data_IF_137083045573
#
_entry.id   IF_137083045573
#
_cell.length_a   1.000
_cell.length_b   1.000
_cell.length_c   1.000
_cell.angle_alpha   90.00
_cell.angle_beta   90.00
_cell.angle_gamma   90.00
#
_symmetry.space_group_name_H-M   'P 1'
#
loop_
_entity.id
_entity.type
_entity.pdbx_description
1 polymer ?
#
# COMPACT_ATOMS: atom_id res chain seq x y z
N UNK A 1 -2.50 14.62 -22.25
CA UNK A 1 -2.21 13.29 -21.27
C UNK A 1 -0.70 14.10 -20.75
N UNK A 2 -0.73 14.48 -20.25
CA UNK A 2 0.75 14.76 -19.25
C UNK A 2 0.81 14.08 -18.71
N UNK A 3 1.85 12.89 -18.81
CA UNK A 3 2.83 12.14 -17.54
C UNK A 3 3.50 12.77 -16.52
N UNK A 4 2.85 13.01 -15.38
CA UNK A 4 3.24 13.77 -14.00
C UNK A 4 4.64 12.63 -13.81
N UNK A 5 5.81 12.93 -13.93
CA UNK A 5 6.79 11.94 -13.92
C UNK A 5 7.11 12.03 -12.36
N UNK A 6 7.00 11.57 -11.19
CA UNK A 6 7.25 11.72 -9.49
C UNK A 6 8.29 11.28 -9.26
N UNK A 7 9.80 12.29 -9.37
CA UNK A 7 10.73 12.30 -9.05
C UNK A 7 10.88 12.14 -7.62
N UNK A 8 10.79 11.13 -6.87
CA UNK A 8 11.20 10.84 -5.49
C UNK A 8 12.86 11.62 -5.32
N UNK A 9 13.04 12.45 -4.69
CA UNK A 9 14.52 12.43 -4.41
C UNK A 9 14.87 12.08 -2.93
N UNK A 10 15.82 11.29 -2.85
CA UNK A 10 15.83 10.72 -2.00
C UNK A 10 17.45 11.03 -1.97
N UNK A 11 17.69 12.07 -0.90
CA UNK A 11 18.52 12.63 0.09
C UNK A 11 19.64 11.57 0.60
N UNK A 12 20.60 11.05 0.05
CA UNK A 12 21.38 9.69 1.30
C UNK A 12 22.09 10.91 1.85
N UNK A 13 21.93 10.92 3.23
CA UNK A 13 23.04 11.57 4.09
C UNK A 13 24.19 10.56 4.40
N UNK A 14 25.61 10.49 3.46
CA UNK A 14 26.84 9.67 3.51
C UNK A 14 27.13 9.90 5.44
N UNK A 15 27.03 8.90 6.31
CA UNK A 15 27.77 9.11 7.15
C UNK A 15 29.14 8.53 7.09
N UNK A 16 30.05 9.12 7.56
CA UNK A 16 31.48 9.34 7.53
C UNK A 16 31.53 8.96 8.78
N UNK A 17 31.66 8.04 9.51
CA UNK A 17 32.52 7.45 10.66
C UNK A 17 33.51 6.60 10.64
N UNK A 18 35.06 6.81 10.78
CA UNK A 18 36.06 5.91 10.87
C UNK A 18 36.17 5.74 11.99
N UNK A 19 36.01 4.29 12.08
CA UNK A 19 37.00 3.61 12.93
C UNK A 19 36.98 1.88 12.26
N UNK A 20 37.96 1.19 11.85
CA UNK A 20 38.18 -0.05 11.80
C UNK A 20 37.03 -1.11 11.19
N UNK A 21 37.00 -1.36 10.48
CA UNK A 21 36.03 -1.53 9.42
C UNK A 21 36.18 -3.08 8.60
N UNK A 22 35.42 -3.88 8.64
CA UNK A 22 34.61 -4.52 7.54
C UNK A 22 33.67 -3.61 6.61
N UNK A 23 34.60 -3.11 5.00
CA UNK A 23 33.23 -1.86 4.93
C UNK A 23 31.81 -2.37 4.63
N UNK A 24 30.67 -1.88 4.84
CA UNK A 24 29.61 -2.08 4.67
C UNK A 24 29.62 -2.12 3.15
N UNK A 25 28.87 -3.43 2.47
CA UNK A 25 28.29 -2.87 0.98
C UNK A 25 27.04 -2.88 0.95
N UNK A 26 26.70 -1.86 0.25
CA UNK A 26 25.39 -1.40 -0.18
C UNK A 26 24.82 -1.98 -1.62
N UNK A 27 23.54 -2.00 -1.23
CA UNK A 27 22.81 -2.44 -2.77
C UNK A 27 21.59 -2.15 -2.96
N UNK A 28 21.30 -1.64 -3.89
CA UNK A 28 20.01 -0.87 -4.23
C UNK A 28 19.17 -1.83 -5.50
N UNK A 29 18.01 -2.10 -5.01
CA UNK A 29 17.30 -3.51 -5.75
C UNK A 29 15.68 -1.80 -5.60
N UNK A 30 15.50 -2.11 -7.24
CA UNK A 30 14.04 -0.87 -7.75
C UNK A 30 14.01 -1.67 -8.97
N UNK A 31 12.58 -1.27 -9.48
CA UNK A 31 11.16 -2.11 -10.17
C UNK A 31 9.88 -1.31 -10.20
N UNK A 32 8.94 -2.12 -10.79
CA UNK A 32 7.39 -1.57 -10.94
C UNK A 32 6.96 -2.43 -10.42
N UNK A 33 5.82 -1.74 -9.65
CA UNK A 33 4.75 -2.95 -8.76
C UNK A 33 3.48 -2.07 -8.35
N UNK A 34 2.35 -2.39 -8.61
CA UNK A 34 1.20 -1.65 -7.78
C UNK A 34 0.70 -0.29 -8.80
N UNK A 35 1.61 -0.63 -10.00
CA UNK A 35 1.15 0.84 -10.96
C UNK A 35 2.48 1.86 -10.64
N UNK A 36 3.48 2.03 -9.25
CA UNK A 36 4.37 2.40 -9.00
C UNK A 36 5.75 1.84 -9.11
N UNK A 37 6.45 2.55 -8.70
CA UNK A 37 7.69 2.06 -8.33
C UNK A 37 8.27 1.74 -6.90
N UNK A 38 8.76 0.76 -6.67
CA UNK A 38 9.58 0.33 -5.76
C UNK A 38 11.30 0.60 -5.56
N UNK A 39 11.89 0.96 -4.77
CA UNK A 39 12.94 0.92 -3.94
C UNK A 39 13.39 0.50 -2.75
N UNK A 40 14.58 -0.13 -2.94
CA UNK A 40 15.19 -1.01 -1.48
C UNK A 40 16.25 -1.00 -1.51
N UNK A 41 16.84 0.38 -0.48
CA UNK A 41 18.08 0.07 0.12
C UNK A 41 18.81 -1.12 0.86
N UNK A 42 19.88 -1.58 0.93
CA UNK A 42 20.26 -2.90 1.81
C UNK A 42 21.90 -2.23 1.97
N UNK A 43 22.39 -1.78 3.27
CA UNK A 43 23.54 -2.07 3.79
C UNK A 43 24.16 -3.16 4.95
N UNK A 44 24.87 -3.89 4.38
CA UNK A 44 25.19 -5.12 5.46
C UNK A 44 26.77 -5.26 5.38
N UNK A 45 27.17 -5.76 6.29
CA UNK A 45 28.59 -5.95 6.85
C UNK A 45 29.15 -7.17 5.58
N UNK A 46 28.52 -8.67 5.39
CA UNK A 46 27.89 -9.22 4.49
C UNK A 46 27.94 -9.44 3.33
N UNK A 47 28.90 -10.19 1.76
CA UNK A 47 28.32 -10.44 0.55
C UNK A 47 27.44 -10.92 0.64
N UNK A 48 26.00 -10.40 0.17
CA UNK A 48 24.95 -11.01 -0.37
C UNK A 48 24.68 -11.12 -1.80
N UNK A 49 23.64 -11.88 -2.12
CA UNK A 49 23.25 -12.56 -3.11
C UNK A 49 22.28 -11.77 -3.64
N UNK A 50 22.26 -10.25 -4.03
CA UNK A 50 21.48 -9.04 -4.07
C UNK A 50 20.58 -9.31 -5.53
N UNK A 51 21.07 -10.81 -6.60
CA UNK A 51 19.92 -11.11 -7.51
C UNK A 51 19.24 -12.04 -6.77
N UNK A 52 19.64 -13.18 -6.23
CA UNK A 52 18.82 -13.33 -5.12
C UNK A 52 17.56 -13.26 -4.24
N UNK A 53 18.05 -12.41 -3.94
CA UNK A 53 17.27 -11.44 -2.64
C UNK A 53 16.38 -10.04 -3.90
N UNK A 54 16.81 -10.10 -4.99
CA UNK A 54 15.87 -8.94 -5.38
C UNK A 54 14.85 -10.17 -6.21
N UNK A 55 14.99 -11.51 -6.90
CA UNK A 55 13.82 -12.38 -7.82
C UNK A 55 13.37 -12.88 -6.29
N UNK A 56 13.85 -13.33 -5.16
CA UNK A 56 12.73 -13.13 -3.79
C UNK A 56 11.40 -11.95 -3.78
N UNK A 57 11.97 -10.61 -3.58
CA UNK A 57 11.19 -9.47 -3.32
C UNK A 57 10.49 -9.61 -4.63
N UNK A 58 10.75 -9.77 -5.83
CA UNK A 58 10.20 -9.53 -7.19
C UNK A 58 8.56 -10.88 -7.25
N UNK A 59 8.83 -11.82 -6.38
CA UNK A 59 8.22 -12.76 -6.29
C UNK A 59 7.03 -12.31 -5.07
N UNK A 60 7.53 -12.08 -3.96
CA UNK A 60 6.62 -11.68 -3.45
C UNK A 60 5.63 -10.27 -3.35
N UNK A 61 6.15 -9.33 -4.52
CA UNK A 61 4.93 -8.12 -5.05
C UNK A 61 4.42 -9.01 -5.78
N UNK A 62 4.63 -10.11 -6.65
CA UNK A 62 3.69 -10.56 -7.70
C UNK A 62 2.52 -11.29 -7.29
N UNK A 63 2.92 -12.08 -6.55
CA UNK A 63 1.62 -12.33 -5.55
C UNK A 63 0.76 -11.88 -5.01
N UNK A 64 0.99 -10.47 -4.41
CA UNK A 64 0.10 -9.96 -3.51
C UNK A 64 0.17 -9.26 -4.40
N UNK A 65 0.37 -8.53 -5.79
CA UNK A 65 -0.57 -8.15 -7.24
C UNK A 65 -1.86 -8.73 -7.71
N UNK A 66 -0.99 -10.45 -7.68
CA UNK A 66 -1.68 -11.36 -8.20
C UNK A 66 -2.90 -11.60 -7.18
N UNK A 67 -3.15 -11.69 -6.09
CA UNK A 67 -4.01 -11.65 -4.62
C UNK A 67 -4.71 -10.18 -5.11
N UNK A 68 -4.05 -8.92 -4.93
CA UNK A 68 -5.35 -8.43 -4.20
C UNK A 68 -5.38 -6.70 -5.35
N UNK A 69 -4.65 -6.85 -6.47
CA UNK A 69 -4.97 -5.68 -7.62
C UNK A 69 -6.27 -5.69 -7.77
N UNK A 70 -6.84 -4.53 -7.55
CA UNK A 70 -8.32 -3.82 -8.16
C UNK A 70 -8.55 -3.69 -9.59
N UNK A 71 -7.17 -3.43 -10.18
CA UNK A 71 -6.75 -3.34 -11.81
C UNK A 71 -7.03 -4.74 -12.08
N UNK A 72 -6.30 -5.65 -12.20
CA UNK A 72 -6.22 -6.42 -13.03
C UNK A 72 -7.47 -7.46 -13.12
N UNK A 73 -8.09 -7.93 -14.24
CA UNK A 73 -9.53 -8.80 -13.96
C UNK A 73 -9.30 -9.83 -13.78
N UNK A 74 -7.90 -10.85 -13.79
CA UNK A 74 -8.06 -11.94 -13.17
C UNK A 74 -6.99 -12.13 -11.93
N UNK A 75 -7.34 -11.17 -11.27
CA UNK A 75 -6.73 -11.15 -9.74
C UNK A 75 -7.56 -11.85 -9.19
N UNK A 76 -6.89 -12.70 -7.98
CA UNK A 76 -7.99 -13.00 -7.12
C UNK A 76 -9.30 -12.17 -6.06
N UNK A 77 -9.06 -10.59 -5.98
CA UNK A 77 -10.04 -9.93 -5.50
C UNK A 77 -10.47 -9.71 -6.71
N UNK A 78 -10.36 -9.93 -7.74
CA UNK A 78 -11.44 -9.03 -8.64
C UNK A 78 -11.91 -10.78 -9.52
N UNK A 79 -11.71 -11.40 -9.22
CA UNK A 79 -12.64 -12.76 -9.40
C UNK A 79 -13.53 -12.93 -8.41
N UNK A 80 -13.34 -13.11 -6.91
CA UNK A 80 -13.96 -12.80 -5.62
C UNK A 80 -15.09 -11.59 -5.67
N UNK A 81 -14.59 -10.68 -6.01
CA UNK A 81 -15.79 -9.64 -6.28
C UNK A 81 -16.89 -9.41 -7.23
N UNK A 82 -16.84 -10.54 -8.33
CA UNK A 82 -17.50 -11.39 -9.37
C UNK A 82 -18.53 -12.38 -8.77
N UNK A 83 -17.87 -12.76 -7.64
CA UNK A 83 -18.39 -14.22 -6.74
C UNK A 83 -19.67 -13.85 -5.98
N UNK A 84 -20.70 -14.46 -6.10
CA UNK A 84 -22.21 -14.36 -5.51
C UNK A 84 -21.89 -14.41 -4.32
N UNK A 85 -23.11 -13.67 -3.23
CA UNK A 85 -22.99 -13.38 -1.80
C UNK A 85 -22.92 -14.60 -0.93
N UNK A 86 -23.84 -15.62 -1.56
CA UNK A 86 -24.84 -16.68 -0.62
C UNK A 86 -24.08 -18.02 0.02
N UNK A 87 -22.35 -18.05 -0.80
CA UNK A 87 -21.95 -18.96 -0.29
C UNK A 87 -20.26 -18.60 0.55
N UNK A 88 -19.66 -19.50 0.94
CA UNK A 88 -18.17 -19.46 1.31
C UNK A 88 -17.52 -19.49 -0.04
N UNK A 89 -16.59 -19.63 -0.11
CA UNK A 89 -15.27 -19.12 -1.05
C UNK A 89 -13.98 -19.58 -0.54
N UNK A 90 -13.29 -20.47 -1.04
CA UNK A 90 -11.89 -21.01 -0.35
C UNK A 90 -10.78 -19.50 -1.55
N UNK A 91 -10.11 -18.83 -0.46
CA UNK A 91 -9.22 -18.02 -0.84
C UNK A 91 -7.91 -18.02 -0.94
N UNK A 92 -7.11 -17.69 -1.29
CA UNK A 92 -5.73 -17.91 -0.92
C UNK A 92 -5.21 -17.27 0.69
N UNK A 93 -4.21 -17.67 1.21
CA UNK A 93 -3.60 -17.13 2.37
C UNK A 93 -3.42 -15.96 2.70
N UNK A 94 -2.84 -15.09 1.34
CA UNK A 94 -2.06 -13.92 1.44
C UNK A 94 -3.71 -12.83 1.28
N UNK A 95 -4.46 -13.92 0.17
CA UNK A 95 -5.46 -12.57 0.05
C UNK A 95 -6.73 -12.77 1.19
N UNK A 96 -6.40 -13.65 2.33
CA UNK A 96 -7.07 -13.80 3.77
C UNK A 96 -6.63 -12.88 4.57
N UNK A 97 -5.18 -13.28 4.55
CA UNK A 97 -4.29 -12.31 5.32
C UNK A 97 -4.38 -10.70 5.15
N UNK A 98 -4.73 -10.21 4.49
CA UNK A 98 -4.79 -8.77 3.72
C UNK A 98 -6.58 -8.56 4.21
N UNK A 99 -7.08 -8.95 4.12
CA UNK A 99 -8.27 -9.03 4.21
C UNK A 99 -8.91 -8.88 5.21
N UNK A 100 -8.16 -9.39 6.25
CA UNK A 100 -8.72 -10.18 7.72
C UNK A 100 -7.44 -8.60 8.73
N UNK A 101 -6.58 -8.40 8.29
CA UNK A 101 -5.66 -7.38 8.07
C UNK A 101 -6.54 -5.67 8.13
N UNK A 102 -6.82 -5.64 7.03
CA UNK A 102 -8.28 -4.69 6.52
C UNK A 102 -9.46 -4.46 7.70
N UNK A 103 -9.92 -5.74 8.22
CA UNK A 103 -11.29 -5.62 8.78
C UNK A 103 -10.31 -5.04 10.43
N UNK A 104 -9.26 -5.36 10.82
CA UNK A 104 -8.41 -5.04 11.98
C UNK A 104 -8.14 -3.04 11.73
N UNK A 105 -7.89 -2.69 11.06
CA UNK A 105 -7.41 -1.45 10.60
C UNK A 105 -9.12 -1.00 10.80
N UNK A 106 -9.94 -1.05 10.08
CA UNK A 106 -11.48 -0.70 10.11
C UNK A 106 -12.03 -0.86 11.41
N UNK A 107 -12.07 -1.72 12.56
CA UNK A 107 -12.09 -1.69 13.63
C UNK A 107 -11.53 -0.64 14.17
N UNK A 108 -10.04 -0.58 14.42
CA UNK A 108 -8.85 0.64 14.89
C UNK A 108 -9.60 2.37 14.73
N UNK A 109 -9.97 2.04 13.35
CA UNK A 109 -10.28 3.57 12.67
C UNK A 109 -12.03 3.91 12.74
N UNK A 110 -12.56 3.34 13.54
CA UNK A 110 -14.43 2.99 13.59
C UNK A 110 -15.09 2.65 12.08
N UNK A 111 -14.53 2.78 11.32
CA UNK A 111 -15.18 1.86 10.20
C UNK A 111 -14.38 3.84 9.04
N UNK A 112 -13.80 4.31 9.28
CA UNK A 112 -12.83 5.61 8.21
C UNK A 112 -12.11 4.97 6.94
N UNK A 113 -11.92 3.81 7.91
CA UNK A 113 -11.19 2.31 6.85
C UNK A 113 -12.09 1.37 6.28
N UNK A 114 -12.42 1.58 5.36
CA UNK A 114 -13.51 0.46 4.98
C UNK A 114 -13.05 0.25 3.55
N UNK A 115 -12.90 -1.00 3.48
CA UNK A 115 -12.37 -1.78 2.01
C UNK A 115 -13.27 -2.51 0.76
N UNK A 116 -15.06 -1.86 1.48
CA UNK A 116 -16.12 -2.53 0.72
C UNK A 116 -16.69 -0.75 -0.35
N UNK A 117 -15.72 -0.30 -0.45
CA UNK A 117 -16.19 1.02 -1.02
C UNK A 117 -16.02 1.25 -2.50
N UNK A 118 -15.36 0.04 -2.96
CA UNK A 118 -15.40 -0.38 -4.66
C UNK A 118 -16.06 -0.08 -5.59
N UNK A 119 -17.25 -0.26 -5.15
CA UNK A 119 -18.28 0.35 -6.03
C UNK A 119 -18.51 1.39 -6.27
N UNK A 120 -18.30 1.81 -5.13
CA UNK A 120 -18.27 3.59 -5.10
C UNK A 120 -17.03 4.32 -6.03
N UNK A 121 -16.31 3.86 -5.91
CA UNK A 121 -15.06 4.41 -6.79
C UNK A 121 -15.22 3.67 -8.11
N UNK A 122 -15.48 2.87 -8.86
CA UNK A 122 -16.12 2.14 -9.69
C UNK A 122 -16.89 3.38 -10.31
N UNK A 123 -18.26 3.20 -9.79
CA UNK A 123 -19.03 4.58 -10.09
C UNK A 123 -18.57 5.93 -10.70
N UNK A 124 -17.79 6.21 -9.74
CA UNK A 124 -16.46 7.66 -10.31
C UNK A 124 -15.55 7.26 -11.06
N UNK A 125 -15.38 6.41 -11.66
CA UNK A 125 -14.63 6.02 -13.20
C UNK A 125 -13.18 5.76 -12.48
N UNK A 126 -12.37 5.67 -10.85
CA UNK A 126 -11.30 5.16 -10.68
C UNK A 126 -10.88 3.94 -11.26
N UNK A 127 -11.25 3.14 -11.56
CA UNK A 127 -11.67 1.99 -12.58
C UNK A 127 -11.64 1.93 -13.72
N UNK A 128 -10.68 2.11 -14.97
CA UNK A 128 -11.50 2.74 -16.59
C UNK A 128 -11.41 1.37 -17.10
N UNK A 129 -11.33 0.30 -16.90
CA UNK A 129 -11.59 -1.28 -16.91
C UNK A 129 -12.83 -1.93 -16.49
N UNK A 130 -13.35 -1.04 -15.65
CA UNK A 130 -14.81 -1.62 -14.92
C UNK A 130 -15.81 -0.61 -15.30
N UNK A 131 -16.86 -0.76 -16.04
CA UNK A 131 -18.33 -0.36 -16.21
C UNK A 131 -18.88 -0.26 -15.57
N UNK A 132 -18.82 0.94 -14.05
CA UNK A 132 -19.78 0.60 -13.55
C UNK A 132 -21.62 1.28 -13.65
N UNK A 133 -22.58 0.44 -13.92
CA UNK A 133 -23.22 1.23 -13.26
C UNK A 133 -23.63 2.12 -12.46
N UNK A 134 -24.54 3.10 -12.65
CA UNK A 134 -24.65 4.65 -11.69
C UNK A 134 -25.52 4.04 -11.15
N UNK A 135 -24.78 4.18 -9.53
CA UNK A 135 -25.68 3.75 -8.46
C UNK A 135 -26.54 4.31 -7.82
N UNK A 136 -27.79 3.70 -7.66
CA UNK A 136 -29.12 4.44 -6.97
C UNK A 136 -28.88 4.31 -6.12
N UNK A 137 -28.58 5.43 -4.81
CA UNK A 137 -28.59 5.01 -3.56
C UNK A 137 -27.59 5.01 -2.70
N UNK A 138 -27.54 5.15 -1.68
CA UNK A 138 -25.96 5.09 -0.63
C UNK A 138 -25.90 3.59 -0.13
N UNK A 139 -24.79 3.31 -0.20
CA UNK A 139 -24.25 1.40 0.52
C UNK A 139 -25.20 1.53 1.56
N UNK A 140 -25.31 0.54 1.99
CA UNK A 140 -26.14 -0.16 3.29
C UNK A 140 -25.06 -1.18 4.22
N UNK A 141 -23.75 -1.43 3.70
CA UNK A 141 -22.59 -2.43 4.27
C UNK A 141 -21.65 -1.90 4.43
N UNK A 142 -20.57 -2.59 4.87
CA UNK A 142 -19.01 -2.19 5.83
C UNK A 142 -18.29 -3.14 5.80
N UNK A 143 -17.09 -2.94 5.68
CA UNK A 143 -16.53 -4.19 5.67
C UNK A 143 -16.32 -5.05 7.14
N UNK A 144 -17.68 -5.38 8.17
CA UNK A 144 -18.14 -6.16 9.32
C UNK A 144 -19.12 -6.62 8.52
N UNK A 145 -19.83 -6.66 7.20
CA UNK A 145 -20.55 -8.24 6.75
C UNK A 145 -19.58 -8.33 5.49
N UNK A 146 -18.57 -8.44 5.54
CA UNK A 146 -17.38 -9.50 5.39
C UNK A 146 -17.05 -10.59 6.44
N UNK A 147 -17.35 -11.78 5.66
CA UNK A 147 -17.31 -12.65 6.95
C UNK A 147 -16.17 -13.83 6.97
N UNK A 148 -15.01 -13.89 7.23
CA UNK A 148 -14.02 -15.17 7.78
C UNK A 148 -14.72 -15.84 8.43
N UNK A 149 -14.14 -17.29 7.83
CA UNK A 149 -13.79 -18.24 8.65
C UNK A 149 -12.55 -18.92 8.16
N UNK A 150 -12.76 -19.87 9.48
CA UNK A 150 -11.19 -20.84 9.09
C UNK A 150 -10.80 -21.29 7.91
N UNK A 151 -9.96 -21.86 7.50
CA UNK A 151 -9.43 -22.60 6.06
C UNK A 151 -9.28 -21.67 5.28
N UNK A 152 -9.35 -20.29 5.31
CA UNK A 152 -9.45 -19.37 4.37
C UNK A 152 -10.82 -18.96 3.78
N UNK A 153 -11.67 -19.22 4.61
CA UNK A 153 -13.13 -19.13 3.89
C UNK A 153 -13.47 -17.93 3.76
N UNK A 154 -14.06 -16.69 2.77
CA UNK A 154 -14.61 -15.68 2.72
C UNK A 154 -16.21 -15.77 2.59
N UNK A 155 -17.01 -15.20 2.55
CA UNK A 155 -17.86 -15.08 2.40
C UNK A 155 -18.27 -13.10 2.56
N UNK A 156 -19.14 -13.08 1.05
CA UNK A 156 -20.05 -11.17 1.03
C UNK A 156 -21.68 -11.87 1.51
N UNK A 157 -21.94 -10.58 2.32
CA UNK A 157 -23.35 -10.93 2.76
C UNK A 157 -24.07 -9.81 1.95
N UNK A 158 -23.62 -9.63 0.83
CA UNK A 158 -24.11 -8.15 -0.40
C UNK A 158 -23.48 -8.69 -1.94
N UNK A 159 -24.60 -8.81 -2.52
CA UNK A 159 -24.31 -8.96 -4.01
C UNK A 159 -23.56 -8.06 -4.62
N UNK A 160 -23.55 -6.65 -4.61
CA UNK A 160 -23.11 -5.70 -5.15
C UNK A 160 -21.80 -5.60 -4.72
N UNK A 161 -21.48 -5.81 -3.44
CA UNK A 161 -20.38 -5.62 -2.57
C UNK A 161 -18.74 -5.84 -3.92
N UNK A 162 -18.15 -4.55 -3.41
CA UNK A 162 -16.99 -4.81 -4.46
C UNK A 162 -15.86 -4.33 -3.13
N UNK A 163 -15.17 -5.00 -2.86
CA UNK A 163 -13.18 -5.06 -2.17
C UNK A 163 -12.84 -4.27 -2.87
N UNK A 164 -11.87 -3.60 -2.17
CA UNK A 164 -11.12 -2.53 -2.94
C UNK A 164 -9.76 -2.81 -1.81
N UNK A 165 -8.53 -3.04 -1.91
CA UNK A 165 -7.71 -3.25 -1.10
C UNK A 165 -6.63 -2.51 -1.82
N UNK A 166 -6.85 -1.63 -2.68
CA UNK A 166 -5.35 -0.28 -2.92
C UNK A 166 -5.09 0.29 -1.68
N UNK A 167 -5.92 0.56 -0.83
CA UNK A 167 -5.25 1.58 0.47
C UNK A 167 -4.70 0.51 1.54
N UNK A 168 -4.38 -0.87 1.58
CA UNK A 168 -3.88 -1.60 2.49
C UNK A 168 -2.34 -2.60 1.47
N UNK A 169 -2.50 -3.02 0.08
CA UNK A 169 -1.90 -3.82 -0.02
C UNK A 169 -0.60 -3.54 -0.13
N UNK A 170 -0.28 -2.03 -0.68
CA UNK A 170 1.39 -1.68 -0.53
C UNK A 170 1.97 -2.17 0.75
N UNK A 171 1.31 -1.46 1.60
CA UNK A 171 2.01 -1.39 3.12
C UNK A 171 2.12 -2.78 3.53
N UNK A 172 0.77 -3.95 3.08
CA UNK A 172 1.07 -5.27 3.07
C UNK A 172 2.12 -5.74 2.97
N UNK A 173 2.65 -5.69 1.38
CA UNK A 173 3.63 -6.03 0.47
C UNK A 173 5.35 -5.60 1.43
N UNK A 174 5.21 -4.40 1.77
CA UNK A 174 6.36 -3.96 2.42
C UNK A 174 6.29 -4.71 3.74
N UNK A 175 5.53 -4.98 4.19
CA UNK A 175 5.58 -5.44 5.51
C UNK A 175 6.26 -7.10 5.50
N UNK A 176 5.63 -7.84 4.31
CA UNK A 176 6.43 -9.08 3.58
C UNK A 176 7.75 -9.10 3.16
N UNK A 177 7.77 -8.36 2.67
CA UNK A 177 9.45 -8.02 2.62
C UNK A 177 9.83 -7.64 3.42
N UNK A 178 10.07 -6.84 4.78
CA UNK A 178 10.20 -6.79 5.65
C UNK A 178 10.49 -8.21 6.33
N UNK A 179 9.73 -8.95 6.65
CA UNK A 179 9.82 -10.55 7.49
C UNK A 179 11.17 -10.98 6.86
N UNK A 180 10.70 -10.90 5.12
CA UNK A 180 11.86 -12.05 4.52
C UNK A 180 13.10 -11.17 4.58
N UNK A 181 13.65 -10.37 4.65
CA UNK A 181 15.17 -9.72 4.87
C UNK A 181 15.35 -9.61 6.48
N UNK A 182 14.22 -9.56 7.34
CA UNK A 182 14.56 -10.09 8.45
C UNK A 182 15.00 -11.72 8.79
N UNK A 183 14.58 -12.11 8.09
CA UNK A 183 14.73 -13.89 7.62
C UNK A 183 15.92 -14.34 7.51
N UNK A 184 16.58 -13.28 6.35
CA UNK A 184 17.99 -13.75 5.70
C UNK A 184 19.05 -12.62 7.19
N UNK A 185 18.69 -12.16 7.79
CA UNK A 185 19.46 -11.30 8.74
C UNK A 185 20.51 -10.21 8.55
N UNK A 186 19.73 -9.45 7.25
CA UNK A 186 19.87 -8.50 7.13
C UNK A 186 20.07 -7.58 7.91
N UNK A 187 21.48 -6.35 7.99
CA UNK A 187 21.16 -5.68 9.18
C UNK A 187 20.71 -4.33 9.38
N UNK A 188 20.70 -3.51 8.36
CA UNK A 188 19.92 -2.84 7.96
C UNK A 188 19.43 -2.41 6.66
N UNK A 189 18.30 -2.07 6.32
CA UNK A 189 17.16 -1.67 5.20
C UNK A 189 16.20 -0.68 4.95
N UNK A 190 16.00 -0.01 4.00
CA UNK A 190 15.34 1.08 4.17
C UNK A 190 14.11 0.17 2.70
N UNK A 191 12.77 0.01 2.72
CA UNK A 191 11.67 -0.89 2.05
C UNK A 191 10.89 0.59 1.45
N UNK A 192 10.87 1.03 0.05
CA UNK A 192 9.98 1.97 -0.14
C UNK A 192 9.08 1.50 -1.28
N UNK A 193 7.81 1.36 -1.40
CA UNK A 193 6.75 0.91 -2.65
C UNK A 193 5.73 2.32 -2.88
N UNK A 194 6.57 3.03 -3.67
CA UNK A 194 5.17 4.81 -3.59
C UNK A 194 4.34 4.88 -2.50
N UNK A 195 5.28 5.06 -1.56
CA UNK A 195 5.70 6.45 -0.55
C UNK A 195 5.46 5.64 0.97
N UNK A 196 4.82 4.14 0.45
CA UNK A 196 5.16 3.43 1.97
C UNK A 196 6.12 2.72 2.08
N UNK A 197 6.89 3.32 3.31
CA UNK A 197 8.16 2.53 3.60
C UNK A 197 8.46 2.58 5.03
N UNK A 198 9.20 1.35 4.87
CA UNK A 198 9.65 1.17 6.25
C UNK A 198 11.10 0.21 6.20
N UNK A 199 11.45 0.84 7.55
CA UNK A 199 13.31 1.14 8.25
C UNK A 199 13.51 -0.43 8.91
N UNK A 200 14.59 -0.40 9.04
CA UNK A 200 15.63 -1.35 9.60
C UNK A 200 17.06 -0.85 10.06
N UNK A 201 17.18 -0.68 11.19
CA UNK A 201 18.85 -1.01 11.70
C UNK A 201 19.12 -1.33 12.50
N UNK A 202 19.94 -2.62 11.90
CA UNK A 202 20.28 -3.32 13.80
C UNK A 202 20.77 -2.65 15.26
N UNK A 203 21.44 -1.46 14.71
CA UNK A 203 22.05 -0.60 15.91
C UNK A 203 21.11 0.04 16.30
N UNK A 204 19.71 0.08 15.88
CA UNK A 204 18.66 1.14 15.93
C UNK A 204 19.01 2.83 15.68
N UNK A 205 19.40 2.86 14.79
CA UNK A 205 20.22 4.27 14.17
C UNK A 205 19.03 4.98 13.61
N UNK A 206 19.01 6.11 13.66
CA UNK A 206 17.37 6.48 13.13
C UNK A 206 18.06 6.97 11.27
N UNK A 207 16.70 6.48 10.76
CA UNK A 207 16.64 7.33 8.96
C UNK A 207 15.85 7.83 8.88
N UNK A 208 16.77 9.44 8.83
CA UNK A 208 15.65 10.71 8.35
C UNK A 208 15.08 10.53 6.47
N UNK A 209 13.54 11.21 6.87
CA UNK A 209 12.75 10.67 5.45
C UNK A 209 12.36 11.93 5.05
N UNK A 210 12.25 12.71 4.15
CA UNK A 210 11.28 14.11 3.86
C UNK A 210 10.07 13.62 3.29
N UNK A 211 9.65 14.48 3.85
CA UNK A 211 8.14 14.23 3.52
C UNK A 211 7.89 15.23 2.05
N UNK A 212 7.91 15.15 0.64
CA UNK A 212 7.63 16.05 0.22
C UNK A 212 6.05 16.94 0.29
N UNK A 213 6.50 17.78 0.07
CA UNK A 213 5.27 19.32 -0.47
C UNK A 213 3.95 19.26 -1.43
N UNK A 214 3.05 18.94 -1.25
CA UNK A 214 2.34 18.59 -2.77
C UNK A 214 1.92 19.86 -3.51
N UNK A 215 2.06 20.91 -3.04
CA UNK A 215 1.89 22.35 -3.50
C UNK A 215 3.51 23.16 -3.83
N UNK A 216 4.26 22.05 -3.88
CA UNK A 216 5.00 22.76 -4.44
C UNK A 216 6.73 21.66 -4.64
N UNK A 217 6.62 20.83 -5.50
CA UNK A 217 7.97 19.23 -6.06
C UNK A 217 9.38 19.43 -6.09
N UNK A 218 9.87 20.44 -5.35
CA UNK A 218 11.15 21.08 -5.24
C UNK A 218 11.41 21.51 -3.11
N UNK A 219 10.83 21.23 -2.52
CA UNK A 219 10.32 21.51 -1.04
C UNK A 219 9.67 20.45 -0.50
N UNK A 220 10.01 20.07 0.47
CA UNK A 220 9.50 19.24 1.84
C UNK A 220 8.97 20.16 2.85
N UNK A 221 8.09 19.62 3.25
CA UNK A 221 7.36 20.04 4.46
C UNK A 221 8.02 19.86 5.53
N UNK A 222 8.12 18.98 6.20
CA UNK A 222 8.49 17.94 7.25
C UNK A 222 9.50 16.89 6.90
N UNK A 223 10.79 16.97 7.98
CA UNK A 223 11.95 15.79 8.32
C UNK A 223 11.37 14.60 9.30
N UNK A 224 11.46 13.31 8.61
CA UNK A 224 10.35 12.50 9.95
C UNK A 224 11.97 11.70 10.57
N UNK A 225 12.04 10.91 11.39
CA UNK A 225 13.35 10.26 11.82
C UNK A 225 12.73 8.33 12.08
N UNK A 226 12.79 7.97 11.46
CA UNK A 226 12.27 6.50 11.80
C UNK A 226 12.73 5.59 12.46
N UNK A 227 13.00 5.11 13.30
CA UNK A 227 13.70 3.90 14.14
C UNK A 227 12.36 2.56 14.31
N UNK A 228 13.20 1.44 12.95
CA UNK A 228 12.32 0.01 13.11
C UNK A 228 11.28 0.61 12.49
N UNK A 229 10.65 1.71 12.34
CA UNK A 229 9.37 1.88 12.50
C UNK A 229 8.31 2.09 10.68
N UNK A 230 7.74 2.06 10.18
CA UNK A 230 6.95 2.56 9.11
C UNK A 230 6.00 3.72 9.16
N UNK A 231 6.11 4.75 7.68
CA UNK A 231 5.37 5.80 7.39
C UNK A 231 4.72 4.73 5.80
N UNK A 232 3.49 5.53 6.26
CA UNK A 232 2.57 5.23 5.40
C UNK A 232 2.36 6.96 4.54
N UNK A 233 2.11 7.21 3.48
CA UNK A 233 1.46 9.17 3.52
C UNK A 233 0.55 8.81 2.15
N UNK A 234 -0.52 9.19 2.74
CA UNK A 234 -1.72 9.43 1.63
C UNK A 234 -1.89 10.99 1.61
N UNK A 235 -2.17 10.93 -0.25
CA UNK A 235 -2.59 12.80 -0.50
C UNK A 235 -3.00 12.69 -1.64
N UNK A 236 -4.70 13.83 -1.04
CA UNK A 236 -5.19 14.11 -1.81
C UNK A 236 -5.37 14.49 -3.79
N UNK A 237 -4.16 15.00 -3.69
CA UNK A 237 -3.90 15.30 -4.65
C UNK A 237 -3.23 14.45 -5.68
N UNK A 238 -3.12 13.18 -5.18
CA UNK A 238 -2.52 11.49 -5.98
C UNK A 238 -4.05 10.95 -6.31
N UNK A 239 -3.64 10.36 -7.76
CA UNK A 239 -4.62 9.62 -8.69
C UNK A 239 -6.13 10.56 -8.12
N UNK A 240 -6.17 11.93 -9.08
CA UNK A 240 -7.69 12.17 -9.38
C UNK A 240 -8.56 11.80 -10.38
N UNK A 241 -9.74 11.85 -10.57
CA UNK A 241 -10.34 12.11 -11.50
C UNK A 241 -11.22 13.21 -12.02
N UNK A 242 -11.73 13.28 -13.14
CA UNK A 242 -13.14 14.31 -13.24
C UNK A 242 -13.69 13.72 -13.33
N UNK A 243 -14.73 13.58 -12.39
CA UNK A 243 -16.27 13.28 -12.44
C UNK A 243 -17.22 14.25 -12.38
N UNK A 244 -18.25 14.44 -13.32
CA UNK A 244 -18.94 15.72 -14.06
C UNK A 244 -18.45 16.71 -14.22
N UNK A 245 -17.13 17.51 -14.30
CA UNK A 245 -16.76 18.63 -14.56
C UNK A 245 -15.49 18.91 -13.05
N UNK A 246 -15.96 17.96 -12.12
CA UNK A 246 -15.11 18.63 -10.66
C UNK A 246 -13.96 17.52 -10.73
N UNK A 247 -12.91 17.93 -10.58
CA UNK A 247 -11.76 17.26 -9.90
C UNK A 247 -12.14 16.30 -8.75
N UNK A 248 -11.75 15.77 -8.59
CA UNK A 248 -12.15 14.30 -7.69
C UNK A 248 -11.09 13.65 -6.82
N UNK A 249 -10.68 13.45 -5.64
CA UNK A 249 -9.40 12.73 -5.50
C UNK A 249 -10.16 10.71 -5.17
N UNK A 250 -9.16 10.19 -5.24
CA UNK A 250 -9.47 9.02 -4.88
C UNK A 250 -9.83 8.66 -3.00
N UNK A 251 -9.10 9.33 -2.62
CA UNK A 251 -9.90 9.09 -1.53
C UNK A 251 -11.71 9.08 -0.57
N UNK A 252 -12.23 8.61 -0.40
CA UNK A 252 -13.60 8.61 -0.31
C UNK A 252 -14.17 8.52 1.70
N UNK A 253 -14.78 9.26 1.78
CA UNK A 253 -15.12 8.60 3.32
C UNK A 253 -16.02 7.71 3.64
N UNK A 254 -15.81 6.90 4.41
CA UNK A 254 -16.79 5.59 4.20
C UNK A 254 -18.34 5.89 4.78
N UNK A 255 -18.32 6.68 5.43
CA UNK A 255 -19.51 7.43 6.66
C UNK A 255 -20.70 8.48 5.46
N UNK A 256 -19.82 9.07 4.72
CA UNK A 256 -21.07 10.29 3.95
C UNK A 256 -20.43 9.47 2.00
N UNK A 257 -19.80 8.80 2.22
CA UNK A 257 -20.10 7.99 1.16
C UNK A 257 -19.43 9.29 -0.10
N UNK A 258 -18.62 10.15 -0.39
CA UNK A 258 -18.37 11.53 -0.67
C UNK A 258 -16.79 11.12 -1.15
N UNK A 259 -16.46 11.66 -1.79
CA UNK A 259 -14.95 12.18 -1.84
C UNK A 259 -14.72 13.12 -0.71
N UNK A 260 -13.18 13.35 -0.62
CA UNK A 260 -12.84 14.56 -0.25
C UNK A 260 -12.87 15.65 -1.26
N UNK A 261 -13.37 16.89 -1.06
CA UNK A 261 -13.40 17.22 -2.09
C UNK A 261 -11.79 19.02 -1.94
N UNK A 262 -11.55 18.73 -0.89
CA UNK A 262 -9.49 19.35 -0.52
C UNK A 262 -8.91 18.44 -1.19
N UNK A 263 -8.61 19.02 -2.39
CA UNK A 263 -6.95 18.24 -2.78
C UNK A 263 -5.88 18.66 -2.35
N UNK A 264 -5.46 19.59 -1.48
CA UNK A 264 -4.29 19.73 -1.06
C UNK A 264 -3.81 19.03 0.89
N UNK A 265 -4.98 18.15 0.44
CA UNK A 265 -4.40 17.34 2.12
C UNK A 265 -3.30 16.52 2.08
N UNK A 266 -2.41 16.05 2.75
CA UNK A 266 -1.62 15.34 3.07
C UNK A 266 -1.41 14.98 4.20
N UNK A 267 -1.77 13.32 4.27
CA UNK A 267 -1.31 12.64 5.75
C UNK A 267 -0.86 11.27 5.97
N UNK A 268 0.76 11.31 7.09
CA UNK A 268 1.45 10.47 6.89
C UNK A 268 1.33 9.80 8.70
N UNK A 269 1.45 8.62 8.68
CA UNK A 269 0.68 8.12 9.43
C UNK A 269 2.33 6.79 9.92
N UNK A 270 2.79 6.95 11.26
CA UNK A 270 3.90 6.15 11.77
C UNK A 270 3.70 5.08 12.02
N UNK A 271 3.62 3.77 12.21
CA UNK A 271 3.21 2.66 13.30
C UNK A 271 4.78 1.24 12.73
N UNK A 272 4.34 0.37 13.64
CA UNK A 272 5.27 -0.38 13.43
C UNK A 272 5.21 -1.32 12.15
N UNK A 273 3.76 -1.60 11.90
CA UNK A 273 3.97 -2.20 10.77
C UNK A 273 2.82 -1.10 9.54
N UNK A 274 3.38 -1.55 8.41
CA UNK A 274 3.18 -0.76 7.22
C UNK A 274 1.51 -0.53 6.63
N UNK A 275 1.12 -1.83 6.74
CA UNK A 275 -0.13 -2.19 6.89
C UNK A 275 -1.35 -1.64 7.80
N UNK A 276 -0.72 -1.10 8.92
CA UNK A 276 -1.32 -0.18 9.64
C UNK A 276 -1.79 0.97 9.87
#
# INVERSE_FOLDING_TARGET
>A
MTYYKLKIFLLIFAFSNLLACSANKSYELKGNTFGTIYYIFIEDDKSLNSNEIHSNIKYILNIIDNSASNYKNNSEISVLNKFKPDAFKTISSNLFNIINKAKIVGDMTNGYFDITLGDIKISKGFYLNKKGSKRNGRRNYTYKDIILSDKNLIKKTFPNMNIDLSGIAKGYAVDLIFNYLMSKNISNFVINIGGEIKTFSKNKDFINLAIDDPTNNQQYIEEVSLNNNSIATSGTYIDTVDFEGLEISHITNPKTQQNVSNLNLLVSVIHDECAI
#
